data_IF_468022295974
#
_entry.id   IF_468022295974
#
_cell.length_a   1.000
_cell.length_b   1.000
_cell.length_c   1.000
_cell.angle_alpha   90.00
_cell.angle_beta   90.00
_cell.angle_gamma   90.00
#
_symmetry.space_group_name_H-M   'P 1'
#
loop_
_entity.id
_entity.type
_entity.pdbx_description
1 polymer ?
#
# COMPACT_ATOMS: atom_id res chain seq x y z
N UNK A 1 -24.72 11.62 -6.20
CA UNK A 1 -23.49 11.03 -5.29
C UNK A 1 -22.38 11.01 -6.11
N UNK A 2 -21.96 10.54 -7.23
CA UNK A 2 -20.80 9.89 -8.49
C UNK A 2 -20.20 11.48 -8.84
N UNK A 3 -21.45 12.59 -9.13
CA UNK A 3 -20.19 14.09 -9.52
C UNK A 3 -19.38 14.79 -8.35
N UNK A 4 -19.80 14.32 -6.62
CA UNK A 4 -19.17 14.57 -5.59
C UNK A 4 -18.34 13.79 -5.05
N UNK A 5 -17.95 12.80 -5.46
CA UNK A 5 -16.60 11.32 -5.15
C UNK A 5 -15.68 12.10 -4.87
N UNK A 6 -15.26 13.65 -5.12
CA UNK A 6 -13.90 13.72 -4.96
C UNK A 6 -13.71 15.72 -4.30
N UNK A 7 -15.33 16.01 -4.30
CA UNK A 7 -15.62 17.10 -3.88
C UNK A 7 -15.99 16.75 -2.07
N UNK A 8 -14.57 17.22 -1.38
CA UNK A 8 -14.82 16.60 0.34
C UNK A 8 -14.45 17.88 0.66
N UNK A 9 -15.52 18.14 1.76
CA UNK A 9 -14.78 19.18 2.71
C UNK A 9 -14.54 18.73 3.99
N UNK A 10 -13.63 18.62 4.13
CA UNK A 10 -12.65 18.24 5.15
C UNK A 10 -13.05 19.18 6.56
N UNK A 11 -12.82 19.91 6.02
CA UNK A 11 -12.93 21.16 7.66
C UNK A 11 -14.67 21.09 8.00
N UNK A 12 -15.30 20.75 7.14
CA UNK A 12 -16.70 20.35 7.73
C UNK A 12 -16.92 18.75 8.26
N UNK A 13 -16.46 18.01 7.93
CA UNK A 13 -15.93 17.00 8.01
C UNK A 13 -15.18 17.08 9.62
N UNK A 14 -14.25 17.67 9.21
CA UNK A 14 -13.55 17.44 10.92
C UNK A 14 -13.98 18.13 12.18
N UNK A 15 -15.13 19.14 12.03
CA UNK A 15 -15.67 20.10 12.81
C UNK A 15 -16.96 18.72 13.21
N UNK A 16 -17.70 18.10 11.87
CA UNK A 16 -18.86 16.82 12.72
C UNK A 16 -18.48 15.82 13.27
N UNK A 17 -16.78 15.30 12.83
CA UNK A 17 -15.95 14.25 13.86
C UNK A 17 -15.83 15.10 15.64
N UNK A 18 -15.99 15.91 15.43
CA UNK A 18 -15.20 16.50 16.74
C UNK A 18 -17.06 16.86 17.57
N UNK A 19 -18.14 16.93 16.90
CA UNK A 19 -19.02 16.85 17.75
C UNK A 19 -19.53 15.32 17.75
N UNK A 20 -19.97 14.34 17.00
CA UNK A 20 -20.17 13.23 17.11
C UNK A 20 -19.38 12.00 17.97
N UNK A 21 -17.84 12.37 17.51
CA UNK A 21 -16.76 11.36 18.00
C UNK A 21 -16.96 10.17 17.65
N UNK A 22 -17.26 10.23 15.63
CA UNK A 22 -16.97 9.30 15.19
C UNK A 22 -16.82 9.73 13.48
N UNK A 23 -15.77 9.09 13.23
CA UNK A 23 -15.43 9.28 12.19
C UNK A 23 -15.88 9.39 10.89
N UNK A 24 -16.64 8.27 10.81
CA UNK A 24 -17.30 7.53 9.82
C UNK A 24 -18.76 8.38 9.41
N UNK A 25 -19.23 8.39 10.77
CA UNK A 25 -20.67 9.32 11.09
C UNK A 25 -20.45 10.83 11.02
N UNK A 26 -19.51 11.30 10.71
CA UNK A 26 -18.80 12.85 10.24
C UNK A 26 -18.69 12.46 8.74
N UNK A 27 -18.15 11.82 7.82
CA UNK A 27 -17.75 11.71 6.54
C UNK A 27 -19.85 11.41 5.79
N UNK A 28 -20.11 10.51 6.75
CA UNK A 28 -21.59 10.35 6.30
C UNK A 28 -22.64 11.57 6.38
N UNK A 29 -22.41 12.34 7.41
CA UNK A 29 -22.88 13.53 7.29
C UNK A 29 -22.63 14.32 6.35
N UNK A 30 -21.22 15.05 6.06
CA UNK A 30 -20.54 16.08 5.24
C UNK A 30 -20.54 15.54 4.24
N UNK A 31 -21.34 14.41 3.40
CA UNK A 31 -21.13 13.73 2.26
C UNK A 31 -22.46 13.77 2.02
N UNK A 32 -23.79 13.50 2.68
CA UNK A 32 -24.98 13.81 2.86
C UNK A 32 -25.21 15.44 2.56
N UNK A 33 -24.56 16.43 3.15
CA UNK A 33 -24.54 17.72 2.63
C UNK A 33 -24.33 18.22 1.32
N UNK A 34 -23.54 17.24 0.86
CA UNK A 34 -22.97 17.58 -0.76
C UNK A 34 -23.80 16.82 -1.65
N UNK A 35 -24.34 16.04 -1.04
CA UNK A 35 -25.73 15.01 -1.91
C UNK A 35 -26.62 15.28 -0.79
N UNK A 36 -27.73 16.25 -1.07
CA UNK A 36 -28.65 16.46 -0.63
C UNK A 36 -29.94 15.39 -0.78
N UNK A 37 -30.50 14.81 -2.50
CA UNK A 37 -30.81 14.04 -2.32
C UNK A 37 -30.82 12.39 -2.23
N UNK A 38 -29.21 12.08 -1.57
CA UNK A 38 -29.41 10.47 -1.48
C UNK A 38 -29.19 10.80 -0.01
N UNK A 39 -28.65 11.60 0.56
CA UNK A 39 -28.83 11.15 2.34
C UNK A 39 -29.10 10.62 2.70
N UNK A 40 -30.88 10.51 2.30
CA UNK A 40 -31.08 9.58 3.44
C UNK A 40 -30.93 7.95 2.93
N UNK A 41 -30.41 7.71 1.93
CA UNK A 41 -29.83 6.46 1.83
C UNK A 41 -28.47 6.16 1.92
N UNK A 42 -27.01 6.81 1.82
CA UNK A 42 -25.92 7.06 1.95
C UNK A 42 -26.19 5.73 3.30
N UNK A 43 -25.20 5.22 3.67
CA UNK A 43 -24.47 4.32 4.26
C UNK A 43 -25.59 2.98 4.80
N UNK A 44 -26.82 3.00 4.39
CA UNK A 44 -28.09 2.50 4.57
C UNK A 44 -27.83 0.80 4.65
N UNK A 45 -28.03 0.57 5.71
CA UNK A 45 -27.75 -0.98 6.48
C UNK A 45 -26.19 -1.46 6.49
N UNK A 46 -25.35 -0.62 6.41
CA UNK A 46 -23.92 -0.70 6.33
C UNK A 46 -23.54 -0.51 8.23
N UNK A 47 -22.60 -0.86 8.17
CA UNK A 47 -21.67 -0.37 9.74
C UNK A 47 -20.76 0.65 9.46
N UNK A 48 -19.42 0.93 9.90
CA UNK A 48 -18.53 1.71 9.88
C UNK A 48 -17.15 0.70 9.30
N UNK A 49 -17.12 -0.32 9.86
CA UNK A 49 -16.74 -1.52 9.01
C UNK A 49 -16.87 -1.78 7.42
N UNK A 50 -17.97 -1.21 6.98
CA UNK A 50 -18.19 -1.73 5.66
C UNK A 50 -17.62 -0.82 4.80
N UNK A 51 -16.86 0.45 4.99
CA UNK A 51 -16.41 1.88 4.60
C UNK A 51 -14.87 1.61 4.67
N UNK A 52 -14.60 1.41 6.43
CA UNK A 52 -13.27 1.72 7.36
C UNK A 52 -12.55 0.25 6.11
N UNK A 53 -12.68 -0.80 6.68
CA UNK A 53 -12.46 -1.94 6.41
C UNK A 53 -12.02 -2.21 4.68
N UNK A 54 -12.91 -2.28 4.07
CA UNK A 54 -12.74 -2.26 2.28
C UNK A 54 -11.66 -1.24 1.92
N UNK A 55 -11.68 0.11 2.43
CA UNK A 55 -11.06 1.21 1.97
C UNK A 55 -9.34 0.31 2.15
N UNK A 56 -8.89 0.20 3.67
CA UNK A 56 -7.77 -0.65 4.18
C UNK A 56 -7.47 -1.95 2.71
N UNK A 57 -8.41 -2.93 3.10
CA UNK A 57 -8.06 -3.55 1.50
C UNK A 57 -7.59 -3.11 0.57
N UNK A 58 -8.04 -1.78 0.09
CA UNK A 58 -7.97 -1.10 -1.40
C UNK A 58 -6.64 -0.99 -1.63
N UNK A 59 -6.20 -0.34 -0.25
CA UNK A 59 -4.97 0.71 0.44
C UNK A 59 -4.04 -0.67 -0.04
N UNK A 60 -4.19 -1.59 0.67
CA UNK A 60 -3.11 -2.28 1.06
C UNK A 60 -3.17 -3.10 -0.72
N UNK A 61 -4.08 -3.27 -1.44
CA UNK A 61 -3.89 -3.75 -2.64
C UNK A 61 -2.87 -2.94 -3.73
N UNK A 62 -3.40 -2.01 -3.33
CA UNK A 62 -2.69 -0.83 -4.27
C UNK A 62 -1.21 -0.26 -3.99
N UNK A 63 -0.87 -0.52 -2.51
CA UNK A 63 0.43 -0.41 -1.86
C UNK A 63 1.46 -1.73 -2.80
N UNK A 64 0.88 -2.67 -2.43
CA UNK A 64 1.48 -4.17 -2.80
C UNK A 64 1.68 -4.00 -4.94
N UNK A 65 0.78 -2.86 -5.16
CA UNK A 65 1.03 -2.38 -7.01
C UNK A 65 2.21 -1.75 -7.08
N UNK A 66 2.40 -1.19 -5.96
CA UNK A 66 3.80 -0.27 -6.02
C UNK A 66 5.05 -1.11 -5.71
N UNK A 67 4.85 -1.90 -4.65
CA UNK A 67 5.79 -2.13 -3.75
C UNK A 67 6.51 -3.34 -4.94
N UNK A 68 5.52 -4.61 -5.50
CA UNK A 68 5.79 -5.61 -6.32
C UNK A 68 6.91 -5.35 -7.78
N UNK A 69 6.14 -4.13 -8.44
CA UNK A 69 7.70 -3.75 -9.72
C UNK A 69 8.76 -3.24 -9.42
N UNK A 70 9.26 -2.78 -7.49
CA UNK A 70 10.04 -2.16 -7.38
C UNK A 70 10.92 -3.70 -6.40
N UNK A 71 10.42 -4.90 -6.21
CA UNK A 71 11.64 -6.20 -5.65
C UNK A 71 11.71 -6.75 -7.05
N UNK A 72 10.70 -6.69 -7.95
CA UNK A 72 11.10 -7.45 -9.46
C UNK A 72 11.92 -6.43 -10.05
N UNK A 73 12.49 -4.98 -10.01
CA UNK A 73 13.53 -4.42 -10.55
C UNK A 73 14.74 -4.26 -10.04
N UNK A 74 14.49 -4.64 -8.44
CA UNK A 74 15.81 -5.30 -7.52
C UNK A 74 16.31 -6.37 -8.04
N UNK A 75 15.44 -7.86 -8.10
CA UNK A 75 15.49 -8.73 -8.44
C UNK A 75 16.36 -9.00 -10.22
N UNK A 76 15.84 -8.26 -11.23
CA UNK A 76 15.99 -7.81 -12.38
C UNK A 76 17.90 -7.26 -12.14
N UNK A 77 18.08 -6.22 -11.50
CA UNK A 77 19.30 -5.82 -11.47
C UNK A 77 20.54 -6.79 -9.92
N UNK A 78 20.07 -7.62 -9.51
CA UNK A 78 20.94 -8.38 -8.85
C UNK A 78 20.84 -9.41 -9.90
N UNK A 79 20.08 -9.95 -10.63
CA UNK A 79 20.31 -11.04 -11.57
C UNK A 79 21.30 -10.61 -12.69
N UNK A 80 20.63 -9.38 -13.92
CA UNK A 80 22.20 -9.30 -14.27
C UNK A 80 23.32 -9.10 -13.30
N UNK A 81 23.76 -8.36 -12.47
CA UNK A 81 25.03 -8.19 -11.86
C UNK A 81 25.61 -9.47 -11.65
N UNK A 82 24.93 -10.72 -11.07
CA UNK A 82 25.17 -12.44 -11.11
C UNK A 82 25.29 -13.18 -11.98
N UNK A 83 24.72 -12.25 -13.36
CA UNK A 83 24.84 -12.93 -14.80
C UNK A 83 26.17 -12.66 -15.54
N UNK A 84 26.69 -10.86 -15.24
CA UNK A 84 28.13 -10.79 -15.71
C UNK A 84 29.12 -10.94 -14.41
N UNK A 85 28.93 -11.41 -13.37
CA UNK A 85 30.02 -11.74 -12.62
C UNK A 85 30.09 -13.62 -12.17
N UNK A 86 29.65 -14.72 -12.92
CA UNK A 86 29.06 -15.26 -13.14
C UNK A 86 30.68 -16.23 -12.80
N UNK A 87 31.66 -16.01 -13.66
CA UNK A 87 32.60 -16.55 -13.60
C UNK A 87 33.83 -15.83 -12.73
N UNK A 88 33.63 -14.80 -11.99
CA UNK A 88 34.54 -14.24 -11.13
C UNK A 88 34.85 -14.88 -9.99
N UNK A 89 35.98 -15.66 -9.68
CA UNK A 89 36.21 -16.16 -8.53
C UNK A 89 36.49 -14.99 -7.36
N UNK A 90 35.85 -16.00 -5.95
CA UNK A 90 36.75 -14.92 -5.16
C UNK A 90 36.65 -16.01 -3.82
N UNK A 91 37.24 -15.13 -2.56
CA UNK A 91 36.97 -16.28 -1.51
C UNK A 91 35.73 -16.77 -0.62
N UNK A 92 35.21 -17.75 -0.49
CA UNK A 92 33.83 -18.32 0.20
C UNK A 92 34.14 -17.92 1.63
N UNK A 93 33.35 -17.63 2.41
CA UNK A 93 33.46 -17.04 3.65
C UNK A 93 32.26 -18.08 4.55
N UNK A 94 32.89 -19.52 5.46
CA UNK A 94 31.80 -20.02 6.49
C UNK A 94 31.72 -19.29 8.05
N UNK A 95 31.48 -18.94 8.78
CA UNK A 95 31.53 -18.44 10.07
C UNK A 95 32.46 -16.90 9.94
N UNK A 96 32.24 -16.68 8.75
CA UNK A 96 33.31 -15.01 8.52
C UNK A 96 34.47 -15.58 8.11
N UNK A 97 35.01 -16.76 8.07
CA UNK A 97 36.20 -17.65 7.59
C UNK A 97 36.57 -18.13 6.73
N UNK A 98 37.99 -17.86 6.08
CA UNK A 98 38.57 -18.25 4.65
C UNK A 98 37.84 -19.88 4.15
N UNK A 99 37.16 -20.11 3.50
CA UNK A 99 36.41 -21.58 3.33
C UNK A 99 36.69 -21.31 1.57
N UNK A 100 35.60 -22.65 0.71
CA UNK A 100 36.30 -22.51 -0.58
C UNK A 100 35.82 -21.84 -1.55
N UNK A 101 36.19 -21.51 -2.67
CA UNK A 101 36.34 -20.61 -3.51
C UNK A 101 35.12 -20.73 -4.02
N UNK A 102 34.43 -19.87 -4.37
CA UNK A 102 32.80 -19.39 -5.15
C UNK A 102 32.94 -18.45 -6.43
N UNK A 103 31.75 -18.04 -6.44
CA UNK A 103 32.16 -16.95 -7.77
C UNK A 103 31.56 -15.32 -7.12
N UNK A 104 31.50 -14.20 -7.70
CA UNK A 104 31.25 -13.29 -7.08
C UNK A 104 29.29 -13.31 -7.55
N UNK A 105 29.79 -13.73 -9.30
CA UNK A 105 28.16 -14.00 -8.90
C UNK A 105 26.99 -14.89 -8.88
N UNK A 106 28.05 -16.26 -8.50
CA UNK A 106 27.03 -17.16 -7.26
C UNK A 106 26.59 -16.71 -5.90
N UNK A 107 27.79 -15.65 -5.54
CA UNK A 107 27.11 -15.34 -3.83
C UNK A 107 26.05 -14.41 -4.21
N UNK A 108 25.79 -13.55 -5.38
CA UNK A 108 24.30 -12.53 -5.51
C UNK A 108 23.32 -13.35 -6.07
N UNK A 109 23.71 -14.60 -6.16
CA UNK A 109 22.18 -15.99 -5.94
C UNK A 109 21.74 -15.89 -4.79
N UNK A 110 22.54 -16.04 -4.07
CA UNK A 110 22.37 -16.45 -2.39
C UNK A 110 21.66 -15.88 -1.78
#
# INVERSE_FOLDING_TARGET
MEANLTNIDYSLAAAEEKKRRHDVMAHVHTFGVCCPSAAPIIHLGATSCYVGDNTDLIVLRDAFSIILPKVARCIQRLSKFADQYKDLPTLGFTHYQPAQLTTVGKRACS
#
